data_IF_849913120861
#
_entry.id   IF_849913120861
#
_cell.length_a   1.000
_cell.length_b   1.000
_cell.length_c   1.000
_cell.angle_alpha   90.00
_cell.angle_beta   90.00
_cell.angle_gamma   90.00
#
_symmetry.space_group_name_H-M   'P 1'
#
loop_
_entity.id
_entity.type
_entity.pdbx_description
1 polymer ?
#
# COMPACT_ATOMS: atom_id res chain seq x y z
N UNK A 1 14.96 -15.29 25.47
CA UNK A 1 14.87 -14.16 24.34
C UNK A 1 15.18 -15.25 22.42
N UNK A 2 14.17 -15.26 21.84
CA UNK A 2 14.13 -15.85 20.28
C UNK A 2 15.84 -14.91 19.57
N UNK A 3 16.17 -16.36 18.93
CA UNK A 3 17.34 -15.35 17.94
C UNK A 3 16.87 -15.45 16.84
N UNK A 4 17.35 -14.69 16.24
CA UNK A 4 16.57 -14.16 14.92
C UNK A 4 17.76 -13.97 13.59
N UNK A 5 17.89 -14.46 12.54
CA UNK A 5 18.93 -14.77 11.46
C UNK A 5 18.46 -13.21 10.42
N UNK A 6 19.05 -12.06 10.99
CA UNK A 6 18.89 -10.78 10.28
C UNK A 6 19.17 -10.98 9.26
N UNK A 7 20.34 -11.83 8.22
CA UNK A 7 20.51 -11.88 6.62
C UNK A 7 19.42 -12.54 6.08
N UNK A 8 18.52 -12.99 6.96
CA UNK A 8 17.41 -14.50 5.98
C UNK A 8 16.30 -13.24 6.24
N UNK A 9 16.32 -12.05 7.45
CA UNK A 9 15.16 -11.31 7.01
C UNK A 9 15.00 -10.55 5.58
N UNK A 10 16.55 -10.18 5.24
CA UNK A 10 16.55 -9.40 3.96
C UNK A 10 16.99 -10.24 2.64
N UNK A 11 16.67 -11.68 2.97
CA UNK A 11 17.06 -12.69 1.37
C UNK A 11 15.64 -13.46 1.38
N UNK A 12 15.11 -13.54 2.58
CA UNK A 12 14.13 -14.62 2.94
C UNK A 12 12.43 -14.28 3.06
N UNK A 13 11.74 -13.92 1.73
CA UNK A 13 10.48 -13.36 2.61
C UNK A 13 9.44 -14.26 3.42
N UNK A 14 9.42 -14.72 3.46
CA UNK A 14 8.58 -16.26 3.98
C UNK A 14 9.39 -15.80 5.68
N UNK A 15 10.43 -16.03 6.01
CA UNK A 15 11.15 -15.70 7.31
C UNK A 15 10.76 -14.06 7.63
N UNK A 16 10.92 -13.21 7.21
CA UNK A 16 10.65 -11.80 7.28
C UNK A 16 9.72 -11.85 7.74
N UNK A 17 7.95 -12.33 7.05
CA UNK A 17 6.88 -12.26 7.16
C UNK A 17 6.45 -13.26 8.33
N UNK A 18 7.19 -14.40 8.56
CA UNK A 18 6.98 -14.88 9.69
C UNK A 18 7.56 -14.20 11.02
N UNK A 19 8.71 -13.77 11.32
CA UNK A 19 9.11 -11.94 11.97
C UNK A 19 8.69 -11.52 12.33
N UNK A 20 7.50 -10.24 11.15
CA UNK A 20 6.45 -9.10 11.07
C UNK A 20 5.35 -9.74 11.97
N UNK A 21 4.99 -11.18 11.50
CA UNK A 21 3.62 -11.45 11.99
C UNK A 21 3.65 -12.35 13.57
N UNK A 22 4.81 -12.95 13.91
CA UNK A 22 5.05 -13.17 15.32
C UNK A 22 5.39 -11.68 16.32
N UNK A 23 6.28 -10.59 15.43
CA UNK A 23 6.27 -9.53 16.37
C UNK A 23 5.19 -8.64 16.93
N UNK A 24 4.72 -8.24 15.79
CA UNK A 24 3.70 -7.83 15.48
C UNK A 24 1.83 -8.10 16.08
N UNK A 25 1.87 -9.79 16.46
CA UNK A 25 1.18 -10.42 17.14
C UNK A 25 -0.08 -10.68 16.12
N UNK A 26 0.09 -10.84 14.83
CA UNK A 26 -0.59 -11.25 14.06
C UNK A 26 -0.89 -12.83 14.00
N UNK A 27 -2.18 -12.77 14.47
CA UNK A 27 -3.32 -14.46 14.72
C UNK A 27 -3.45 -14.69 13.68
N UNK A 28 -4.08 -16.06 13.83
CA UNK A 28 -5.39 -16.71 13.14
C UNK A 28 -6.72 -15.63 13.05
N UNK A 29 -6.92 -15.40 14.25
CA UNK A 29 -8.16 -14.83 14.82
C UNK A 29 -7.53 -13.33 13.87
N UNK A 30 -6.66 -12.46 14.28
CA UNK A 30 -6.52 -11.76 12.78
C UNK A 30 -6.47 -11.42 11.32
N UNK A 31 -6.77 -12.57 10.82
CA UNK A 31 -6.59 -12.92 9.61
C UNK A 31 -8.16 -13.71 8.87
N UNK A 32 -8.72 -14.18 9.81
CA UNK A 32 -9.90 -14.70 9.80
C UNK A 32 -10.66 -13.57 10.19
N UNK A 33 -10.63 -13.03 10.45
CA UNK A 33 -11.47 -11.02 10.73
C UNK A 33 -11.47 -10.50 9.67
N UNK A 34 -10.17 -10.68 8.75
CA UNK A 34 -10.07 -9.69 8.04
C UNK A 34 -10.55 -10.60 6.71
N UNK A 35 -10.52 -11.99 6.93
CA UNK A 35 -11.77 -12.98 5.69
C UNK A 35 -13.19 -12.62 6.20
N UNK A 36 -13.55 -12.14 7.40
CA UNK A 36 -15.13 -12.29 7.16
C UNK A 36 -15.59 -10.74 7.11
N UNK A 37 -14.33 -9.43 7.16
CA UNK A 37 -14.99 -8.32 6.86
C UNK A 37 -14.76 -8.45 5.37
N UNK A 38 -13.74 -9.36 4.29
CA UNK A 38 -14.33 -9.18 3.15
C UNK A 38 -15.35 -8.70 2.40
N UNK A 39 -16.73 -9.81 2.64
CA UNK A 39 -18.56 -9.56 2.36
C UNK A 39 -18.75 -7.94 2.29
N UNK A 40 -18.53 -7.14 3.22
CA UNK A 40 -18.75 -5.99 3.68
C UNK A 40 -17.81 -4.88 2.86
N UNK A 41 -16.15 -4.99 3.16
CA UNK A 41 -15.60 -4.37 2.09
C UNK A 41 -15.44 -4.20 0.72
N UNK A 42 -15.66 -5.76 0.45
CA UNK A 42 -15.50 -5.62 -1.41
C UNK A 42 -16.63 -4.96 -2.03
N UNK A 43 -18.09 -4.97 -1.61
CA UNK A 43 -18.82 -3.96 -2.73
C UNK A 43 -18.41 -2.34 -2.72
N UNK A 44 -17.60 -1.88 -1.47
CA UNK A 44 -16.93 -0.11 -1.55
C UNK A 44 -15.96 -0.16 -1.75
N UNK A 45 -14.90 -0.96 -2.57
CA UNK A 45 -13.64 -1.37 -2.87
C UNK A 45 -13.68 -0.31 -4.20
N UNK A 46 -14.83 -0.24 -5.43
CA UNK A 46 -14.70 0.93 -6.65
C UNK A 46 -14.90 1.91 -6.10
N UNK A 47 -15.13 2.26 -4.80
CA UNK A 47 -15.66 3.60 -4.12
C UNK A 47 -14.10 4.43 -3.68
N UNK A 48 -13.55 3.04 -3.03
CA UNK A 48 -12.25 3.58 -2.29
C UNK A 48 -10.73 3.61 -3.69
N UNK A 49 -11.06 2.96 -4.67
CA UNK A 49 -9.80 2.78 -5.81
C UNK A 49 -10.00 4.37 -6.25
N UNK A 50 -11.85 4.73 -6.79
CA UNK A 50 -11.75 6.51 -7.15
C UNK A 50 -11.17 7.52 -6.24
N UNK A 51 -11.50 7.36 -4.72
CA UNK A 51 -10.95 7.89 -3.78
C UNK A 51 -9.27 8.10 -3.75
N UNK A 52 -8.82 6.75 -3.82
CA UNK A 52 -7.06 6.60 -4.20
C UNK A 52 -6.82 7.94 -5.22
N UNK A 53 -7.08 7.44 -6.59
CA UNK A 53 -7.04 8.25 -7.65
C UNK A 53 -7.19 9.58 -7.92
N UNK A 54 -8.66 10.10 -7.45
CA UNK A 54 -8.91 11.80 -7.00
C UNK A 54 -7.36 12.60 -6.10
N UNK A 55 -7.37 11.33 -5.22
CA UNK A 55 -6.08 11.97 -4.28
C UNK A 55 -5.13 12.07 -5.13
N UNK A 56 -4.32 11.04 -5.46
CA UNK A 56 -2.83 11.39 -6.43
C UNK A 56 -3.15 12.18 -7.50
N UNK A 57 -4.24 12.23 -8.21
CA UNK A 57 -4.33 13.18 -8.74
C UNK A 57 -4.37 14.80 -8.56
N UNK A 58 -4.62 15.27 -7.14
CA UNK A 58 -4.33 16.44 -6.69
C UNK A 58 -2.69 17.17 -6.71
N UNK A 59 -1.76 16.31 -6.86
CA UNK A 59 -0.51 16.84 -6.13
C UNK A 59 0.24 16.04 -8.24
N UNK A 60 0.83 16.99 -8.79
CA UNK A 60 1.85 16.45 -9.82
C UNK A 60 2.71 15.64 -9.40
N UNK A 61 3.58 15.51 -8.23
CA UNK A 61 4.05 14.50 -7.54
C UNK A 61 4.27 13.31 -8.09
N UNK A 62 2.65 13.10 -7.50
CA UNK A 62 1.98 11.32 -7.74
C UNK A 62 1.34 11.50 -8.77
N UNK A 63 1.00 12.57 -9.61
CA UNK A 63 0.76 12.29 -10.72
C UNK A 63 1.17 11.93 -11.87
N UNK A 64 2.25 12.52 -12.13
CA UNK A 64 3.06 12.02 -13.18
C UNK A 64 3.22 10.98 -13.50
N UNK A 65 2.99 9.62 -12.23
CA UNK A 65 3.86 8.37 -12.00
C UNK A 65 2.88 7.52 -12.95
N UNK A 66 1.41 8.16 -13.51
CA UNK A 66 0.80 7.66 -14.53
C UNK A 66 1.14 7.88 -15.71
N UNK A 67 1.98 8.93 -16.49
CA UNK A 67 2.45 9.35 -17.90
C UNK A 67 3.22 8.28 -18.37
N UNK A 68 3.74 7.63 -18.30
CA UNK A 68 4.62 6.39 -18.70
C UNK A 68 3.95 5.60 -18.76
N UNK A 69 3.97 4.85 -19.91
CA UNK A 69 3.26 3.50 -20.30
C UNK A 69 3.14 2.72 -18.94
N UNK A 70 2.17 1.78 -18.44
CA UNK A 70 1.96 1.10 -17.75
C UNK A 70 2.52 -0.22 -18.50
N UNK A 71 3.08 -1.52 -17.86
CA UNK A 71 3.49 -2.31 -18.26
C UNK A 71 1.97 -3.22 -18.69
N UNK A 72 1.80 -4.26 -20.04
CA UNK A 72 1.06 -4.69 -20.30
C UNK A 72 -0.43 -3.55 -20.74
N UNK A 73 -0.38 -2.42 -20.58
CA UNK A 73 -1.16 -1.71 -21.70
C UNK A 73 -0.66 -1.22 -22.86
N UNK A 74 -1.49 -1.24 -24.17
CA UNK A 74 -0.90 -1.05 -25.21
C UNK A 74 -1.54 0.20 -26.15
N UNK A 75 -2.75 0.43 -25.30
CA UNK A 75 -3.34 2.00 -25.71
C UNK A 75 -2.76 3.39 -25.76
N UNK A 76 -3.52 4.40 -26.10
CA UNK A 76 -2.83 5.86 -25.45
C UNK A 76 -2.59 6.09 -24.72
N UNK A 77 -1.52 6.35 -24.67
CA UNK A 77 -1.16 7.27 -22.68
C UNK A 77 -0.80 9.20 -23.51
N UNK A 78 -0.95 9.78 -22.19
CA UNK A 78 -0.27 11.32 -21.84
C UNK A 78 0.57 11.51 -22.21
N UNK A 79 0.96 12.45 -23.13
CA UNK A 79 2.55 13.14 -23.35
C UNK A 79 2.94 13.55 -22.07
N UNK A 80 2.21 14.58 -21.38
CA UNK A 80 3.01 15.00 -20.21
C UNK A 80 1.80 15.63 -18.97
N UNK A 81 2.39 15.59 -17.47
CA UNK A 81 1.05 15.13 -16.48
C UNK A 81 -0.10 16.63 -16.46
N UNK A 82 0.44 17.47 -17.32
CA UNK A 82 -0.74 18.62 -17.60
C UNK A 82 -1.66 17.90 -18.66
N UNK A 83 -1.65 17.38 -19.11
CA UNK A 83 -2.48 16.57 -20.21
C UNK A 83 -2.83 15.20 -19.68
N UNK A 84 -2.43 15.06 -18.68
CA UNK A 84 -2.92 13.53 -18.19
C UNK A 84 -4.22 13.71 -17.01
N UNK A 85 -5.32 12.98 -17.93
CA UNK A 85 -6.79 13.46 -17.42
C UNK A 85 -7.26 11.79 -16.64
N UNK A 86 -8.26 12.00 -15.69
CA UNK A 86 -8.98 10.52 -14.85
C UNK A 86 -9.41 10.02 -16.22
N UNK A 87 -10.23 10.11 -16.50
CA UNK A 87 -10.86 9.55 -17.76
C UNK A 87 -9.75 9.02 -19.09
N UNK A 88 -8.40 9.44 -18.53
CA UNK A 88 -7.51 8.69 -19.71
C UNK A 88 -7.74 6.63 -19.83
N UNK A 89 -7.48 6.00 -20.73
CA UNK A 89 -7.93 4.84 -20.93
C UNK A 89 -6.83 3.72 -20.28
N UNK A 90 -5.29 4.58 -19.73
CA UNK A 90 -4.65 4.05 -18.62
C UNK A 90 -4.95 4.15 -17.66
N UNK A 91 -5.51 5.54 -17.49
CA UNK A 91 -6.27 5.12 -15.82
C UNK A 91 -7.16 4.31 -15.42
N UNK A 92 -7.83 4.19 -16.25
CA UNK A 92 -8.58 3.29 -16.08
C UNK A 92 -8.19 1.65 -16.08
N UNK A 93 -7.29 1.28 -16.52
CA UNK A 93 -6.66 -0.26 -16.89
C UNK A 93 -5.81 0.08 -15.22
N UNK A 94 -5.35 1.10 -15.03
CA UNK A 94 -4.77 0.94 -13.71
C UNK A 94 -5.50 0.68 -12.28
N UNK A 95 -6.90 1.26 -12.47
CA UNK A 95 -7.55 1.23 -11.38
C UNK A 95 -8.30 -0.39 -11.14
N UNK A 96 -8.32 -0.82 -12.47
CA UNK A 96 -8.59 -2.51 -12.51
C UNK A 96 -7.42 -3.42 -11.70
N UNK A 97 -5.95 -2.95 -11.19
CA UNK A 97 -5.23 -3.37 -10.74
C UNK A 97 -4.99 -3.09 -9.45
N UNK A 98 -5.31 -2.07 -9.01
CA UNK A 98 -5.27 -1.70 -8.13
C UNK A 98 -6.67 -2.15 -6.93
N UNK A 99 -7.85 -2.17 -7.51
CA UNK A 99 -9.42 -2.65 -7.44
C UNK A 99 -8.94 -4.25 -6.81
N UNK A 100 -8.39 -5.36 -7.85
CA UNK A 100 -7.69 -6.26 -7.65
C UNK A 100 -7.04 -6.83 -6.29
N UNK A 101 -6.20 -5.91 -6.25
CA UNK A 101 -5.23 -5.96 -5.32
C UNK A 101 -5.69 -5.71 -3.96
N UNK A 102 -6.79 -5.00 -3.95
CA UNK A 102 -7.80 -4.19 -2.69
C UNK A 102 -8.62 -5.95 -2.42
N UNK A 103 -8.81 -6.07 -3.35
CA UNK A 103 -9.88 -7.32 -3.18
C UNK A 103 -8.70 -8.76 -2.51
N UNK A 104 -7.39 -8.98 -3.24
CA UNK A 104 -6.68 -9.98 -3.14
C UNK A 104 -6.52 -9.90 -1.17
N UNK A 105 -6.43 -8.29 -0.68
CA UNK A 105 -6.19 -8.25 0.38
C UNK A 105 -7.31 -9.25 1.39
N UNK A 106 -8.59 -8.96 1.56
CA UNK A 106 -9.96 -9.25 2.19
C UNK A 106 -10.17 -10.67 1.59
N UNK A 107 -9.85 -11.35 0.28
CA UNK A 107 -10.42 -12.06 -0.34
C UNK A 107 -9.43 -13.62 -0.03
N UNK A 108 -7.95 -13.27 0.02
CA UNK A 108 -7.07 -14.18 -0.31
C UNK A 108 -6.41 -14.84 0.88
N UNK A 109 -6.47 -16.66 1.29
CA UNK A 109 -5.89 -16.92 2.15
C UNK A 109 -4.04 -16.23 2.45
N UNK A 110 -3.68 -15.60 3.41
CA UNK A 110 -2.54 -15.22 4.12
C UNK A 110 -1.19 -16.22 3.87
N UNK A 111 -1.18 -17.18 2.99
CA UNK A 111 -0.04 -18.17 2.60
C UNK A 111 0.76 -17.50 1.87
N UNK A 112 2.09 -18.50 2.02
CA UNK A 112 3.10 -18.32 0.69
C UNK A 112 2.98 -17.51 -0.27
N UNK A 113 1.94 -17.81 -1.36
CA UNK A 113 1.96 -17.29 -2.45
C UNK A 113 1.39 -15.52 -2.43
N UNK A 114 0.33 -15.60 -0.93
CA UNK A 114 0.39 -14.30 -0.67
C UNK A 114 1.37 -13.31 -0.06
N UNK A 115 1.89 -13.85 0.00
CA UNK A 115 3.08 -13.04 0.77
C UNK A 115 4.15 -12.59 -0.26
N UNK A 116 4.57 -13.98 -1.02
CA UNK A 116 5.08 -12.95 -2.23
C UNK A 116 5.02 -12.31 -3.23
N UNK A 117 3.17 -12.15 -3.39
CA UNK A 117 2.61 -11.45 -4.19
C UNK A 117 2.44 -10.02 -3.41
N UNK A 118 2.63 -9.77 -1.90
CA UNK A 118 2.41 -8.47 -1.18
C UNK A 118 4.04 -8.14 -1.67
N UNK A 119 5.28 -8.64 -1.48
CA UNK A 119 6.51 -8.24 -1.65
C UNK A 119 6.79 -7.66 -3.32
N UNK A 120 5.74 -8.68 -3.77
CA UNK A 120 6.22 -8.21 -5.22
C UNK A 120 5.37 -6.91 -5.51
N UNK A 121 4.12 -6.30 -4.98
CA UNK A 121 3.58 -4.85 -5.14
C UNK A 121 4.53 -4.28 -4.58
N UNK A 122 5.54 -4.22 -3.34
CA UNK A 122 6.52 -3.03 -3.35
C UNK A 122 7.04 -3.12 -4.61
N UNK A 123 7.68 -4.18 -5.20
CA UNK A 123 9.10 -4.07 -6.18
C UNK A 123 8.20 -3.34 -7.26
N UNK A 124 7.38 -3.69 -7.44
CA UNK A 124 6.82 -3.17 -9.14
C UNK A 124 6.63 -1.66 -8.81
N UNK A 125 6.52 -0.90 -7.57
CA UNK A 125 6.98 0.61 -7.52
C UNK A 125 8.23 1.00 -7.68
N UNK A 126 8.91 0.52 -7.92
CA UNK A 126 10.70 0.78 -7.99
C UNK A 126 10.70 0.18 -9.09
N UNK A 127 12.01 0.74 -9.77
CA UNK A 127 12.89 0.34 -11.02
C UNK A 127 12.84 -1.04 -10.86
N UNK A 128 12.94 -1.70 -9.91
CA UNK A 128 13.82 -3.67 -9.55
C UNK A 128 12.47 -4.22 -10.50
N UNK A 129 11.18 -4.07 -11.06
CA UNK A 129 10.13 -5.03 -11.40
C UNK A 129 8.92 -4.05 -11.80
N UNK A 130 8.11 -4.62 -12.71
CA UNK A 130 7.42 -3.77 -13.53
C UNK A 130 7.76 -3.18 -14.91
N UNK A 131 7.30 -1.60 -14.87
CA UNK A 131 8.67 -0.66 -15.43
C UNK A 131 9.47 -0.52 -15.21
N UNK A 132 10.24 -0.27 -16.00
CA UNK A 132 11.18 0.15 -15.57
C UNK A 132 11.66 1.81 -15.75
N UNK A 133 10.68 2.63 -16.63
CA UNK A 133 10.34 3.70 -16.27
C UNK A 133 9.62 4.04 -15.18
N UNK A 134 8.93 3.58 -14.11
CA UNK A 134 8.43 3.52 -13.14
C UNK A 134 9.40 3.61 -11.68
N UNK A 135 9.62 4.29 -11.04
CA UNK A 135 10.16 5.05 -9.87
C UNK A 135 9.73 5.92 -9.36
N UNK A 136 8.57 5.26 -8.25
CA UNK A 136 7.36 6.22 -6.91
C UNK A 136 8.54 6.34 -5.80
N UNK A 137 9.12 7.67 -4.98
CA UNK A 137 9.68 8.02 -4.47
C UNK A 137 9.12 7.49 -3.03
N UNK A 138 9.63 7.19 -2.03
CA UNK A 138 9.65 6.31 -0.96
C UNK A 138 8.16 6.92 0.23
N UNK A 139 8.62 8.53 -0.03
CA UNK A 139 8.06 9.57 0.62
C UNK A 139 6.27 9.25 0.32
N UNK A 140 6.27 9.28 -1.29
CA UNK A 140 4.63 9.07 -2.46
C UNK A 140 4.31 8.15 -2.21
N UNK A 141 4.89 6.96 -1.41
CA UNK A 141 4.38 5.26 -1.36
C UNK A 141 3.72 5.64 0.11
N UNK A 142 4.45 6.40 0.93
CA UNK A 142 4.43 6.07 2.38
C UNK A 142 2.81 7.18 2.75
N UNK A 143 3.09 8.05 1.70
CA UNK A 143 1.96 8.88 2.06
C UNK A 143 0.70 8.49 1.58
N UNK A 144 0.72 7.81 0.28
CA UNK A 144 -0.68 7.01 -0.11
C UNK A 144 -0.92 6.03 0.77
N UNK A 145 -0.08 5.03 1.48
CA UNK A 145 -0.08 4.29 2.23
C UNK A 145 -1.33 4.70 3.56
N UNK A 146 -0.73 5.75 4.13
CA UNK A 146 -1.02 6.54 5.01
C UNK A 146 -2.49 7.01 4.50
N UNK A 147 -2.84 7.21 3.50
CA UNK A 147 -4.28 7.66 2.72
C UNK A 147 -4.72 6.56 3.07
N UNK A 148 -4.81 5.33 2.54
CA UNK A 148 -5.74 4.07 2.39
C UNK A 148 -5.56 3.86 3.81
N UNK A 149 -4.61 3.80 4.65
CA UNK A 149 -4.96 3.55 5.94
C UNK A 149 -6.24 3.98 6.67
N UNK A 150 -6.20 5.19 6.56
CA UNK A 150 -7.01 6.18 7.05
C UNK A 150 -8.41 5.87 6.24
N UNK A 151 -8.37 6.23 5.27
CA UNK A 151 -9.38 5.53 4.41
C UNK A 151 -10.32 3.85 4.48
N UNK A 152 -8.94 3.27 5.02
CA UNK A 152 -10.16 2.23 5.35
C UNK A 152 -10.85 1.92 6.61
N UNK A 153 -9.73 2.88 7.76
CA UNK A 153 -10.43 2.72 9.20
C UNK A 153 -11.95 3.23 9.10
N UNK A 154 -12.09 4.84 8.32
CA UNK A 154 -13.31 5.61 8.00
C UNK A 154 -14.06 4.75 7.62
N UNK A 155 -13.64 3.78 6.56
CA UNK A 155 -14.69 2.70 5.86
C UNK A 155 -15.22 1.65 6.74
N UNK A 156 -13.99 0.97 7.72
CA UNK A 156 -14.42 0.11 8.99
C UNK A 156 -15.99 0.63 9.72
N UNK A 157 -15.29 1.93 10.24
CA UNK A 157 -16.41 2.59 11.19
C UNK A 157 -17.72 2.63 10.49
N UNK A 158 -18.06 2.92 9.05
CA UNK A 158 -18.99 3.15 8.25
C UNK A 158 -20.01 1.69 8.34
N UNK A 159 -19.30 0.77 8.72
CA UNK A 159 -20.20 -0.75 8.28
C UNK A 159 -20.75 -0.76 9.23
N UNK A 160 -21.23 -0.35 10.44
CA UNK A 160 -22.35 -0.83 11.89
C UNK A 160 -22.13 -1.90 12.59
N UNK A 161 -20.72 -2.17 12.43
CA UNK A 161 -20.66 -3.58 13.16
C UNK A 161 -20.86 -3.39 14.50
N UNK A 162 -20.90 -4.63 15.45
CA UNK A 162 -21.16 -4.43 16.95
C UNK A 162 -19.45 -4.12 17.42
N UNK A 163 -19.70 -3.36 18.49
CA UNK A 163 -18.50 -2.27 19.19
C UNK A 163 -16.97 -3.56 19.10
N UNK A 164 -17.46 -4.95 19.68
CA UNK A 164 -16.45 -5.95 19.67
C UNK A 164 -15.95 -5.90 18.26
N UNK A 165 -16.41 -5.94 17.23
CA UNK A 165 -16.23 -6.65 15.98
C UNK A 165 -15.49 -5.54 15.29
N UNK A 166 -15.97 -4.36 15.42
CA UNK A 166 -15.21 -2.89 15.00
C UNK A 166 -13.84 -2.98 15.23
N UNK A 167 -13.67 -3.11 16.52
CA UNK A 167 -12.55 -3.10 17.57
C UNK A 167 -11.30 -3.73 16.87
N UNK A 168 -12.07 -5.32 16.78
CA UNK A 168 -11.29 -6.26 16.10
C UNK A 168 -10.53 -6.38 15.15
N UNK A 169 -11.79 -5.71 13.95
CA UNK A 169 -11.63 -5.82 12.54
C UNK A 169 -10.35 -4.21 12.56
N UNK A 170 -10.73 -3.17 13.14
CA UNK A 170 -9.41 -2.24 13.39
C UNK A 170 -8.03 -2.54 13.39
N UNK A 171 -8.04 -3.52 14.48
CA UNK A 171 -6.68 -4.02 14.80
C UNK A 171 -6.36 -4.91 13.67
N UNK A 172 -7.03 -5.37 13.58
CA UNK A 172 -6.41 -6.68 12.17
C UNK A 172 -5.76 -5.92 10.96
N UNK A 173 -6.62 -5.43 10.44
CA UNK A 173 -6.13 -4.49 9.34
C UNK A 173 -5.13 -3.43 9.84
N UNK A 174 -5.05 -2.70 10.57
CA UNK A 174 -3.98 -1.98 11.27
C UNK A 174 -2.75 -2.88 11.35
N UNK A 175 -2.32 -3.98 11.73
CA UNK A 175 -1.57 -4.83 11.79
C UNK A 175 -1.50 -5.32 10.30
N UNK A 176 -2.41 -5.79 9.35
CA UNK A 176 -1.91 -6.13 8.06
C UNK A 176 -0.93 -4.87 7.35
N UNK A 177 -1.73 -4.03 7.35
CA UNK A 177 -0.89 -2.54 6.62
C UNK A 177 0.27 -2.68 7.01
N UNK A 178 0.77 -2.60 8.50
CA UNK A 178 2.07 -2.35 8.72
C UNK A 178 3.17 -3.66 8.32
N UNK A 179 2.42 -4.83 8.11
CA UNK A 179 3.27 -5.80 7.89
C UNK A 179 3.38 -5.22 5.92
N UNK A 180 2.29 -4.75 5.74
CA UNK A 180 2.21 -4.63 3.84
C UNK A 180 3.24 -3.76 3.67
N UNK A 181 3.45 -2.64 4.66
CA UNK A 181 4.19 -0.68 4.83
C UNK A 181 5.95 -2.04 5.10
N UNK A 182 5.96 -2.65 5.29
CA UNK A 182 7.46 -3.27 5.84
C UNK A 182 7.96 -3.75 4.13
N UNK A 183 6.83 -4.64 3.86
CA UNK A 183 7.53 -5.42 2.52
C UNK A 183 7.32 -4.67 1.17
N UNK A 184 6.70 -2.98 1.15
CA UNK A 184 6.75 -2.31 0.22
C UNK A 184 8.53 -1.70 0.97
N UNK A 185 8.94 -1.20 2.22
CA UNK A 185 9.86 -0.40 2.38
C UNK A 185 11.07 -1.25 2.10
N UNK A 186 10.97 -2.50 2.01
CA UNK A 186 12.38 -2.98 1.72
C UNK A 186 12.82 -2.89 0.61
N UNK A 187 11.52 -2.73 -0.39
CA UNK A 187 12.40 -2.28 -1.95
C UNK A 187 12.74 -0.72 -2.22
N UNK A 188 12.71 -0.17 -1.43
CA UNK A 188 13.31 1.48 -1.19
C UNK A 188 14.81 1.27 -0.57
N UNK A 189 15.01 0.18 0.18
CA UNK A 189 16.59 0.33 1.21
C UNK A 189 17.49 0.29 -0.25
N UNK A 190 18.15 1.35 -0.36
CA UNK A 190 19.72 0.27 -0.99
C UNK A 190 20.32 0.17 0.46
N UNK A 191 21.58 -0.96 0.21
CA UNK A 191 22.34 -0.82 1.24
C UNK A 191 22.78 0.43 2.09
N UNK A 192 22.48 0.94 2.45
CA UNK A 192 22.97 2.13 2.64
C UNK A 192 23.86 2.11 3.70
N UNK A 193 24.87 3.10 3.56
CA UNK A 193 26.01 3.76 3.95
C UNK A 193 24.94 5.27 4.53
N UNK A 194 24.47 5.16 5.64
CA UNK A 194 23.88 6.72 6.58
C UNK A 194 24.20 7.81 6.26
N UNK A 195 24.11 8.58 6.01
CA UNK A 195 24.57 10.51 6.19
C UNK A 195 23.69 11.12 6.75
N UNK A 196 23.90 11.08 7.71
CA UNK A 196 22.61 12.02 8.92
C UNK A 196 22.96 13.84 8.50
N UNK A 197 22.11 13.77 7.56
CA UNK A 197 21.98 15.93 7.92
C UNK A 197 20.58 16.20 8.24
N UNK A 198 20.30 16.31 9.37
CA UNK A 198 18.69 16.49 9.85
C UNK A 198 18.08 17.36 8.94
N UNK A 199 16.82 17.40 9.02
CA UNK A 199 15.43 18.10 8.17
C UNK A 199 15.49 19.42 8.65
N UNK A 200 15.75 20.00 7.94
CA UNK A 200 15.56 22.01 8.13
C UNK A 200 14.03 22.18 8.67
N UNK A 201 13.83 22.80 9.40
CA UNK A 201 13.12 23.14 10.80
C UNK A 201 11.59 23.92 10.01
N UNK A 202 11.77 23.95 8.62
CA UNK A 202 10.81 24.53 8.08
C UNK A 202 9.60 23.54 7.59
N UNK A 203 9.65 21.83 7.42
CA UNK A 203 8.81 21.23 7.85
C UNK A 203 7.71 20.85 8.96
N UNK A 204 7.77 21.04 9.64
CA UNK A 204 7.74 21.10 11.10
C UNK A 204 6.34 22.00 11.54
N UNK A 205 6.21 23.14 10.50
CA UNK A 205 4.72 24.12 10.83
C UNK A 205 3.74 24.19 10.24
N UNK A 206 4.02 23.68 9.18
CA UNK A 206 2.89 23.60 8.11
C UNK A 206 1.38 22.54 8.62
N UNK A 207 2.17 21.75 9.89
CA UNK A 207 0.49 21.18 10.29
C UNK A 207 -0.60 21.94 11.55
N UNK A 208 0.53 22.80 11.74
CA UNK A 208 -0.27 23.40 13.09
C UNK A 208 -1.84 24.47 12.73
N UNK A 209 -1.83 24.54 11.27
CA UNK A 209 -2.67 25.67 10.67
C UNK A 209 -3.74 25.47 10.03
N UNK A 210 -4.23 24.02 9.90
CA UNK A 210 -5.58 24.26 9.17
C UNK A 210 -6.49 22.79 10.21
N UNK A 211 -7.16 23.50 10.93
CA UNK A 211 -8.49 23.35 11.99
C UNK A 211 -9.93 24.16 11.49
#
# INVERSE_FOLDING_TARGET
MKRIDEARLETDVAYRFGYLAEFMNVTADDLATVAAAGPHLAPVIPALVDAVYEKLAQYDATWRHFVPRNAGYDGPTATSVDNLRADDPQIAFRKTHLARYLRALVERTYDAKMVSYLDMVGKMHTPLAGSSELNVPLVQMNALLGFVADALIATIFSLGLDRETEIKTQRAFQKLLWVQNDLINRHYQTASTWNDTPPSQDAANQLATSH
#
